data_IF_108854735440
#
_entry.id   IF_108854735440
#
_cell.length_a   1.000
_cell.length_b   1.000
_cell.length_c   1.000
_cell.angle_alpha   90.00
_cell.angle_beta   90.00
_cell.angle_gamma   90.00
#
_symmetry.space_group_name_H-M   'P 1'
#
loop_
_entity.id
_entity.type
_entity.pdbx_description
1 polymer ?
#
# COMPACT_ATOMS: atom_id res chain seq x y z
N UNK A 1 -22.28 -12.85 -0.76
CA UNK A 1 -21.45 -13.66 -2.45
C UNK A 1 -20.16 -13.57 -1.69
N UNK A 2 -19.20 -12.94 -1.38
CA UNK A 2 -17.84 -12.89 -1.25
C UNK A 2 -17.29 -13.73 -0.34
N UNK A 3 -18.20 -13.60 1.48
CA UNK A 3 -17.49 -13.92 2.45
C UNK A 3 -18.16 -15.23 2.12
N UNK A 4 -19.04 -15.73 1.66
CA UNK A 4 -20.09 -17.08 1.65
C UNK A 4 -18.95 -17.92 0.95
N UNK A 5 -18.80 -17.42 -0.17
CA UNK A 5 -17.47 -18.04 -1.17
C UNK A 5 -16.35 -18.50 -0.51
N UNK A 6 -15.38 -17.49 0.02
CA UNK A 6 -14.34 -17.73 1.14
C UNK A 6 -14.33 -18.42 2.18
N UNK A 7 -15.87 -18.75 2.96
CA UNK A 7 -15.68 -19.67 3.86
C UNK A 7 -16.21 -21.16 3.07
N UNK A 8 -16.92 -20.91 2.05
CA UNK A 8 -16.37 -22.57 1.42
C UNK A 8 -15.25 -22.63 1.21
N UNK A 9 -14.37 -21.96 0.30
CA UNK A 9 -13.09 -22.36 0.16
C UNK A 9 -11.98 -22.61 1.18
N UNK A 10 -12.45 -21.76 2.38
CA UNK A 10 -11.28 -22.32 3.94
C UNK A 10 -11.92 -23.08 4.06
N UNK A 11 -13.23 -23.31 4.54
CA UNK A 11 -13.61 -24.81 5.24
C UNK A 11 -12.73 -26.72 4.22
N UNK A 12 -12.28 -25.90 3.24
CA UNK A 12 -11.64 -27.17 2.76
C UNK A 12 -9.63 -27.38 2.68
N UNK A 13 -9.37 -26.08 3.46
CA UNK A 13 -8.01 -25.98 3.29
C UNK A 13 -7.69 -27.38 4.71
N UNK A 14 -6.91 -28.31 4.59
CA UNK A 14 -5.91 -28.62 5.52
C UNK A 14 -4.75 -28.08 5.74
N UNK A 15 -4.70 -28.36 7.09
CA UNK A 15 -3.73 -27.55 7.50
C UNK A 15 -2.07 -28.33 7.92
N UNK A 16 -2.05 -29.59 7.92
CA UNK A 16 -1.47 -30.74 7.47
C UNK A 16 0.33 -30.38 6.75
N UNK A 17 0.10 -29.27 6.30
CA UNK A 17 1.09 -28.65 5.42
C UNK A 17 2.06 -27.75 5.94
N UNK A 18 3.14 -27.27 4.85
CA UNK A 18 4.30 -26.40 5.43
C UNK A 18 3.79 -25.43 5.71
N UNK A 19 4.45 -24.29 6.66
CA UNK A 19 4.06 -22.94 6.54
C UNK A 19 3.76 -22.31 4.95
N UNK A 20 4.63 -22.33 4.12
CA UNK A 20 4.22 -22.07 2.88
C UNK A 20 2.83 -22.29 2.14
N UNK A 21 2.60 -23.06 2.04
CA UNK A 21 1.50 -24.29 1.52
C UNK A 21 0.47 -23.71 2.08
N UNK A 22 0.81 -23.32 3.48
CA UNK A 22 -0.63 -22.86 4.36
C UNK A 22 -0.95 -21.58 3.87
N UNK A 23 -0.05 -20.59 3.88
CA UNK A 23 -0.82 -19.24 3.62
C UNK A 23 -0.29 -19.12 2.09
N UNK A 24 -0.05 -20.02 1.08
CA UNK A 24 -0.42 -20.23 -0.09
C UNK A 24 -1.85 -20.64 -0.76
N UNK A 25 -2.52 -21.41 0.25
CA UNK A 25 -3.79 -21.89 0.02
C UNK A 25 -4.59 -20.80 0.73
N UNK A 26 -4.36 -20.11 1.53
CA UNK A 26 -5.55 -19.03 2.06
C UNK A 26 -5.37 -17.82 0.65
N UNK A 27 -4.21 -17.55 0.18
CA UNK A 27 -3.85 -15.92 -0.79
C UNK A 27 -4.95 -17.09 -1.94
N UNK A 28 -4.54 -17.73 -2.27
CA UNK A 28 -5.24 -18.48 -3.68
C UNK A 28 -6.88 -18.42 -2.84
N UNK A 29 -7.43 -18.73 -1.94
CA UNK A 29 -8.55 -19.03 -1.28
C UNK A 29 -9.12 -17.52 -1.62
N UNK A 30 -8.57 -16.57 -1.25
CA UNK A 30 -8.61 -14.99 -0.99
C UNK A 30 -9.10 -14.14 -2.72
N UNK A 31 -8.01 -14.64 -3.20
CA UNK A 31 -8.15 -14.41 -5.06
C UNK A 31 -9.16 -14.97 -5.74
N UNK A 32 -9.65 -16.19 -5.41
CA UNK A 32 -10.75 -17.08 -5.91
C UNK A 32 -11.47 -16.60 -5.68
N UNK A 33 -12.05 -16.17 -4.43
CA UNK A 33 -13.14 -15.81 -4.20
C UNK A 33 -13.64 -14.28 -4.92
N UNK A 34 -12.87 -13.92 -4.28
CA UNK A 34 -12.75 -12.35 -5.26
C UNK A 34 -13.40 -12.31 -6.80
N UNK A 35 -12.42 -13.36 -7.47
CA UNK A 35 -12.29 -13.48 -9.07
C UNK A 35 -13.93 -13.70 -9.48
N UNK A 36 -15.08 -14.42 -8.27
CA UNK A 36 -16.59 -15.20 -8.57
C UNK A 36 -16.83 -14.01 -7.94
N UNK A 37 -16.25 -12.75 -6.80
CA UNK A 37 -17.42 -11.80 -6.61
C UNK A 37 -17.00 -10.74 -7.24
N UNK A 38 -16.56 -10.53 -7.65
CA UNK A 38 -16.17 -9.29 -8.64
C UNK A 38 -16.86 -9.25 -9.85
N UNK A 39 -18.25 -8.85 -9.86
CA UNK A 39 -18.40 -8.60 -11.30
C UNK A 39 -17.33 -7.88 -12.72
N UNK A 40 -17.00 -8.61 -13.50
CA UNK A 40 -16.21 -7.55 -14.94
C UNK A 40 -16.59 -6.51 -14.86
N UNK A 41 -17.37 -6.20 -14.91
CA UNK A 41 -18.55 -4.77 -14.81
C UNK A 41 -16.85 -3.73 -14.82
N UNK A 42 -16.93 -2.85 -16.12
CA UNK A 42 -15.65 -1.99 -16.14
C UNK A 42 -16.72 -0.74 -15.77
N UNK A 43 -15.62 -0.01 -14.73
CA UNK A 43 -16.11 0.97 -13.96
C UNK A 43 -15.54 2.03 -14.60
N UNK A 44 -15.86 3.70 -14.79
CA UNK A 44 -15.25 4.14 -15.47
C UNK A 44 -13.94 4.75 -14.39
N UNK A 45 -12.69 4.58 -15.01
CA UNK A 45 -11.86 4.87 -14.30
C UNK A 45 -11.36 6.59 -13.84
N UNK A 46 -12.46 7.30 -14.52
CA UNK A 46 -12.35 8.90 -14.19
C UNK A 46 -13.91 9.09 -13.77
N UNK A 47 -14.13 10.05 -13.20
CA UNK A 47 -15.62 10.69 -12.52
C UNK A 47 -16.20 11.10 -13.69
N UNK A 48 -15.46 12.04 -14.55
CA UNK A 48 -16.27 12.35 -15.48
C UNK A 48 -16.46 11.69 -16.85
N UNK A 49 -16.45 10.32 -16.62
CA UNK A 49 -16.50 8.89 -18.07
C UNK A 49 -18.14 8.41 -17.77
N UNK A 50 -18.82 8.88 -18.44
CA UNK A 50 -19.93 8.54 -18.74
C UNK A 50 -20.48 7.15 -19.11
N UNK A 51 -21.57 6.86 -18.56
CA UNK A 51 -21.73 5.36 -18.78
C UNK A 51 -22.15 5.26 -20.22
N UNK A 52 -22.42 5.72 -21.12
CA UNK A 52 -22.30 5.65 -22.44
C UNK A 52 -21.05 5.54 -23.31
N UNK A 53 -20.32 6.71 -23.03
CA UNK A 53 -18.25 6.73 -23.33
C UNK A 53 -17.76 5.55 -22.76
N UNK A 54 -18.49 5.08 -21.65
CA UNK A 54 -17.73 3.45 -21.33
C UNK A 54 -17.97 2.35 -22.25
N UNK A 55 -19.54 1.84 -22.66
CA UNK A 55 -20.02 1.38 -23.30
C UNK A 55 -19.39 1.45 -24.67
N UNK A 56 -19.39 2.88 -25.52
CA UNK A 56 -18.53 3.07 -26.83
C UNK A 56 -16.72 2.68 -26.51
N UNK A 57 -16.30 2.52 -25.52
CA UNK A 57 -14.99 2.30 -25.26
C UNK A 57 -14.95 1.01 -25.02
N UNK A 58 -15.49 0.52 -24.80
CA UNK A 58 -15.69 -1.34 -25.22
C UNK A 58 -16.21 -2.00 -26.16
N UNK A 59 -16.91 -1.27 -27.00
CA UNK A 59 -16.97 -1.44 -28.44
C UNK A 59 -15.80 -1.53 -29.15
N UNK A 60 -15.50 0.03 -29.21
CA UNK A 60 -13.94 0.17 -29.76
C UNK A 60 -12.93 -0.94 -29.48
N UNK A 61 -13.10 -1.40 -28.02
CA UNK A 61 -11.81 -2.69 -27.35
C UNK A 61 -12.14 -4.01 -28.48
N UNK A 62 -13.78 -4.29 -28.38
CA UNK A 62 -13.89 -5.39 -29.80
C UNK A 62 -13.66 -5.32 -30.93
N UNK A 63 -14.11 -4.10 -31.32
CA UNK A 63 -13.32 -3.80 -32.78
C UNK A 63 -12.22 -3.47 -33.31
N UNK A 64 -11.07 -3.20 -32.03
CA UNK A 64 -9.76 -3.56 -32.21
C UNK A 64 -9.41 -4.57 -32.05
N UNK A 65 -9.96 -5.89 -32.09
CA UNK A 65 -9.67 -7.36 -32.28
C UNK A 65 -9.75 -7.74 -33.62
N UNK A 66 -10.98 -7.23 -34.25
CA UNK A 66 -11.78 -7.11 -35.13
C UNK A 66 -10.89 -6.79 -36.52
N UNK A 67 -10.48 -5.18 -35.77
CA UNK A 67 -9.91 -4.59 -37.16
C UNK A 67 -9.12 -5.28 -38.15
N UNK A 68 -8.11 -6.06 -38.25
CA UNK A 68 -7.32 -6.73 -38.93
C UNK A 68 -8.18 -7.58 -40.15
N UNK A 69 -9.59 -7.62 -39.96
CA UNK A 69 -9.55 -8.79 -40.93
C UNK A 69 -10.18 -8.01 -42.29
N UNK A 70 -11.20 -7.26 -42.28
CA UNK A 70 -11.51 -6.65 -43.20
C UNK A 70 -11.25 -4.86 -43.11
N UNK A 71 -11.11 -3.96 -44.58
CA UNK A 71 -11.19 -2.39 -44.48
C UNK A 71 -12.70 -2.07 -44.13
N UNK A 72 -13.54 -2.40 -43.94
CA UNK A 72 -14.77 -1.81 -43.28
C UNK A 72 -14.82 -2.21 -41.96
N UNK A 73 -14.03 -2.94 -41.59
CA UNK A 73 -14.05 -3.21 -40.10
C UNK A 73 -12.95 -2.76 -39.56
N UNK A 74 -11.93 -1.61 -40.07
CA UNK A 74 -11.25 -0.89 -39.52
C UNK A 74 -11.82 0.41 -39.64
N UNK A 75 -12.60 0.54 -40.52
CA UNK A 75 -13.20 1.95 -40.92
C UNK A 75 -14.12 1.86 -39.95
N UNK A 76 -15.28 1.27 -39.44
CA UNK A 76 -15.80 0.72 -38.06
C UNK A 76 -14.98 1.48 -36.95
N UNK A 77 -13.85 0.91 -36.75
CA UNK A 77 -13.23 1.20 -35.72
C UNK A 77 -12.66 2.56 -35.65
N UNK A 78 -12.18 2.75 -36.75
CA UNK A 78 -11.97 4.78 -36.81
C UNK A 78 -12.70 5.37 -36.35
N UNK A 79 -13.93 4.74 -36.52
CA UNK A 79 -15.02 5.75 -36.48
C UNK A 79 -15.49 5.86 -35.07
N UNK A 80 -15.25 4.57 -34.28
CA UNK A 80 -15.21 4.36 -33.19
C UNK A 80 -14.43 4.86 -31.85
N UNK A 81 -13.20 4.99 -32.69
CA UNK A 81 -12.08 6.05 -31.92
C UNK A 81 -12.73 7.36 -32.37
N UNK A 82 -12.94 8.16 -33.31
CA UNK A 82 -13.41 9.60 -33.29
C UNK A 82 -14.55 9.51 -32.33
N UNK A 83 -15.60 8.47 -32.12
CA UNK A 83 -16.36 9.00 -31.22
C UNK A 83 -16.40 9.17 -29.64
N UNK A 84 -15.53 7.91 -29.45
CA UNK A 84 -14.82 7.76 -27.93
C UNK A 84 -14.17 8.98 -27.78
N UNK A 85 -13.60 9.73 -28.54
CA UNK A 85 -12.93 10.44 -28.10
C UNK A 85 -13.56 12.18 -28.39
N UNK A 86 -14.86 12.26 -29.26
CA UNK A 86 -15.31 13.21 -29.24
C UNK A 86 -16.56 12.88 -27.54
N UNK A 87 -16.84 12.05 -27.49
CA UNK A 87 -17.93 11.96 -26.23
C UNK A 87 -17.21 11.95 -24.58
N UNK A 88 -15.71 11.43 -24.96
CA UNK A 88 -14.98 11.94 -23.62
C UNK A 88 -14.72 13.05 -23.36
N UNK A 89 -14.25 13.83 -24.46
CA UNK A 89 -14.43 15.86 -24.79
C UNK A 89 -15.34 15.83 -23.95
N UNK A 90 -16.85 15.49 -24.07
CA UNK A 90 -17.83 16.19 -24.38
C UNK A 90 -18.28 16.13 -22.69
N UNK A 91 -17.60 14.54 -22.51
CA UNK A 91 -18.02 14.28 -20.34
C UNK A 91 -16.98 15.41 -19.79
N UNK A 92 -16.14 14.87 -20.01
CA UNK A 92 -14.53 16.17 -19.19
C UNK A 92 -15.12 17.62 -18.92
N UNK A 93 -16.02 18.20 -20.50
CA UNK A 93 -15.83 19.73 -20.38
C UNK A 93 -16.95 19.52 -19.34
N UNK A 94 -18.49 19.53 -19.61
CA UNK A 94 -19.38 19.27 -18.84
C UNK A 94 -19.02 19.14 -17.08
N UNK A 95 -17.86 17.40 -16.55
CA UNK A 95 -17.88 17.49 -15.82
C UNK A 95 -17.21 19.11 -15.26
N UNK A 96 -16.05 19.42 -15.99
CA UNK A 96 -15.21 20.39 -15.49
C UNK A 96 -16.15 21.77 -15.40
N UNK A 97 -16.99 22.09 -15.85
CA UNK A 97 -18.24 22.91 -15.49
C UNK A 97 -19.20 23.18 -14.45
N UNK A 98 -19.68 22.02 -14.34
CA UNK A 98 -20.31 21.50 -13.33
C UNK A 98 -19.42 21.68 -11.88
N UNK A 99 -18.18 20.95 -11.81
CA UNK A 99 -17.13 21.45 -10.86
C UNK A 99 -16.49 22.71 -10.54
N UNK A 100 -16.82 23.84 -11.51
CA UNK A 100 -16.44 25.08 -11.57
C UNK A 100 -17.96 26.03 -10.99
N UNK A 101 -18.89 25.42 -11.24
CA UNK A 101 -20.42 25.77 -10.32
C UNK A 101 -19.98 25.53 -8.98
N UNK A 102 -20.08 24.64 -8.55
CA UNK A 102 -20.00 24.05 -7.25
C UNK A 102 -18.28 24.68 -6.53
N UNK A 103 -17.71 24.64 -7.03
CA UNK A 103 -16.41 25.79 -6.42
C UNK A 103 -17.05 27.32 -6.54
N UNK A 104 -17.47 27.74 -7.57
CA UNK A 104 -18.39 29.14 -6.93
C UNK A 104 -19.38 29.07 -6.11
N UNK A 105 -20.34 28.32 -5.60
CA UNK A 105 -21.40 28.35 -4.54
C UNK A 105 -20.42 27.83 -3.10
N UNK A 106 -19.68 26.77 -3.12
CA UNK A 106 -19.08 26.61 -1.83
C UNK A 106 -18.22 27.96 -1.60
N UNK A 107 -17.41 28.72 -2.81
CA UNK A 107 -16.68 30.07 -2.37
C UNK A 107 -17.68 31.08 -1.42
N UNK A 108 -18.85 31.18 -2.29
CA UNK A 108 -19.77 32.45 -1.76
C UNK A 108 -20.48 31.62 -0.32
N UNK A 109 -20.44 30.80 -0.02
CA UNK A 109 -21.48 29.86 1.05
C UNK A 109 -19.91 29.92 2.35
N UNK A 110 -18.76 30.34 2.31
CA UNK A 110 -17.59 30.53 3.19
C UNK A 110 -17.39 29.07 3.15
N UNK A 111 -17.14 27.68 2.25
CA UNK A 111 -16.85 26.38 2.76
C UNK A 111 -15.77 26.32 1.36
N UNK A 112 -14.44 27.02 1.86
CA UNK A 112 -13.23 27.29 1.48
C UNK A 112 -12.78 25.82 1.34
N UNK A 113 -13.02 25.02 2.04
CA UNK A 113 -12.55 23.52 2.24
C UNK A 113 -12.62 22.81 1.12
N UNK A 114 -13.88 22.44 0.84
CA UNK A 114 -14.74 21.62 -0.26
C UNK A 114 -14.13 22.64 -1.70
N UNK A 115 -14.19 23.63 -1.51
CA UNK A 115 -14.14 24.30 -3.32
C UNK A 115 -12.44 24.46 -3.17
N UNK A 116 -11.62 24.59 -1.99
CA UNK A 116 -10.21 23.94 -2.34
C UNK A 116 -9.91 22.28 -2.49
N UNK A 117 -10.82 21.57 -2.31
CA UNK A 117 -10.80 20.12 -2.51
C UNK A 117 -10.49 19.96 -4.14
N UNK A 118 -11.55 20.83 -4.44
CA UNK A 118 -12.50 20.66 -5.95
C UNK A 118 -10.94 20.85 -7.42
N UNK A 119 -10.48 22.46 -6.59
CA UNK A 119 -9.47 23.11 -7.27
C UNK A 119 -8.62 21.88 -6.92
N UNK A 120 -8.08 21.33 -6.25
CA UNK A 120 -7.21 20.03 -6.40
C UNK A 120 -8.02 18.85 -6.75
N UNK A 121 -8.61 18.86 -7.19
CA UNK A 121 -8.90 17.60 -8.47
C UNK A 121 -8.75 18.23 -10.11
N UNK A 122 -8.94 19.54 -10.06
CA UNK A 122 -8.70 20.10 -11.63
C UNK A 122 -7.20 20.17 -11.94
N UNK A 123 -6.41 20.52 -10.97
CA UNK A 123 -5.07 20.24 -10.79
C UNK A 123 -4.30 19.11 -11.70
N UNK A 124 -3.95 19.05 -12.62
CA UNK A 124 -3.19 18.14 -13.43
C UNK A 124 -1.87 17.55 -12.39
N UNK A 125 -2.20 16.23 -11.87
CA UNK A 125 -1.05 15.34 -11.09
C UNK A 125 -0.05 15.60 -12.18
N UNK A 126 1.08 15.94 -11.43
CA UNK A 126 2.39 16.05 -11.84
C UNK A 126 2.71 14.53 -11.41
N UNK A 127 3.09 13.55 -12.66
CA UNK A 127 3.65 12.12 -12.31
C UNK A 127 5.03 12.66 -13.23
N UNK A 128 6.05 12.55 -12.31
CA UNK A 128 7.71 12.07 -12.28
C UNK A 128 7.99 11.05 -13.42
N UNK A 129 8.24 10.45 -14.39
CA UNK A 129 8.93 9.95 -14.86
C UNK A 129 9.84 9.37 -14.84
N UNK A 130 9.91 7.96 -14.77
CA UNK A 130 11.00 7.50 -13.84
C UNK A 130 12.07 7.00 -15.07
N UNK A 131 11.84 7.17 -15.77
CA UNK A 131 12.39 6.91 -17.02
C UNK A 131 14.04 7.54 -16.98
N UNK A 132 14.32 8.20 -16.45
CA UNK A 132 15.67 9.09 -16.80
C UNK A 132 16.52 8.90 -14.91
N UNK A 133 17.22 8.14 -15.08
CA UNK A 133 17.99 7.62 -14.04
C UNK A 133 19.39 7.47 -14.65
N UNK A 134 20.52 8.17 -13.76
CA UNK A 134 21.67 8.13 -13.83
C UNK A 134 22.88 7.45 -13.23
N UNK A 135 23.39 6.16 -13.94
CA UNK A 135 24.47 5.10 -13.50
C UNK A 135 25.42 5.62 -12.87
N UNK A 136 26.10 5.05 -11.95
CA UNK A 136 26.88 5.49 -11.45
C UNK A 136 28.21 5.50 -12.11
N UNK A 137 28.12 5.06 -13.45
CA UNK A 137 29.37 5.51 -14.23
C UNK A 137 29.23 7.43 -14.72
N UNK A 138 27.68 7.84 -14.31
CA UNK A 138 27.65 9.71 -15.01
C UNK A 138 26.47 8.91 -15.92
N UNK A 139 26.43 8.07 -16.43
CA UNK A 139 25.36 8.09 -18.03
C UNK A 139 24.11 7.97 -17.74
N UNK A 140 23.37 8.19 -18.36
CA UNK A 140 22.05 8.19 -18.70
C UNK A 140 21.18 6.68 -18.94
N UNK A 141 20.62 5.95 -17.87
CA UNK A 141 20.05 4.61 -18.52
C UNK A 141 19.01 4.36 -19.55
N UNK A 142 19.20 4.23 -20.58
CA UNK A 142 18.71 4.31 -21.96
C UNK A 142 17.78 3.22 -21.78
N UNK A 143 17.85 1.99 -21.61
CA UNK A 143 16.68 0.66 -21.36
C UNK A 143 15.73 0.80 -20.05
N UNK A 144 14.80 0.43 -20.15
CA UNK A 144 13.82 -0.03 -18.45
C UNK A 144 14.36 -0.79 -18.10
N UNK A 145 15.03 -2.00 -18.71
CA UNK A 145 16.08 -2.80 -17.57
C UNK A 145 17.22 -2.24 -17.11
N UNK A 146 18.05 -1.32 -17.73
CA UNK A 146 18.84 -0.26 -17.13
C UNK A 146 18.46 0.34 -16.02
N UNK A 147 17.01 0.73 -16.11
CA UNK A 147 16.54 1.90 -15.23
C UNK A 147 16.14 0.75 -13.86
N UNK A 148 15.96 -0.16 -14.31
CA UNK A 148 15.86 -1.16 -13.00
C UNK A 148 17.01 -1.80 -12.51
N UNK A 149 18.10 -2.27 -13.30
CA UNK A 149 18.99 -2.68 -12.95
C UNK A 149 19.91 -1.94 -12.05
N UNK A 150 19.61 -0.52 -12.62
CA UNK A 150 20.31 0.80 -11.29
C UNK A 150 19.40 0.68 -10.30
N UNK A 151 18.37 0.77 -10.11
CA UNK A 151 17.70 0.51 -8.41
C UNK A 151 18.11 -0.48 -8.06
N UNK A 152 18.55 -1.83 -8.36
CA UNK A 152 18.11 -2.80 -7.83
C UNK A 152 19.86 -2.41 -7.15
N UNK A 153 20.88 -1.98 -7.78
CA UNK A 153 22.63 -1.82 -7.58
C UNK A 153 22.39 -0.60 -6.40
N UNK A 154 21.52 0.19 -6.52
CA UNK A 154 21.38 1.38 -5.22
C UNK A 154 20.27 0.72 -4.20
N UNK A 155 19.37 0.07 -4.33
CA UNK A 155 18.48 -0.36 -3.46
C UNK A 155 19.45 -1.32 -2.52
N UNK A 156 20.16 -2.46 -3.29
CA UNK A 156 21.31 -3.12 -2.33
C UNK A 156 22.61 -2.83 -1.46
N UNK A 157 22.78 -1.73 -2.42
CA UNK A 157 23.61 -0.97 -1.61
C UNK A 157 23.45 -0.12 -0.16
N UNK A 158 21.99 0.33 -0.60
CA UNK A 158 21.26 1.19 0.74
C UNK A 158 21.11 0.58 1.56
N UNK A 159 20.49 -1.38 1.44
CA UNK A 159 19.67 -1.98 2.57
C UNK A 159 20.88 -3.18 2.72
N UNK A 160 22.40 -3.27 2.42
CA UNK A 160 23.17 -4.20 2.76
C UNK A 160 23.62 -3.61 4.20
N UNK A 161 23.70 -5.13 4.88
CA UNK A 161 24.08 -5.48 6.33
C UNK A 161 25.34 -4.91 6.05
N UNK A 162 26.00 -4.06 6.54
CA UNK A 162 27.12 -3.81 6.81
C UNK A 162 28.06 -4.26 7.85
N UNK A 163 27.66 -5.55 8.11
CA UNK A 163 28.40 -6.14 9.47
C UNK A 163 27.53 -5.84 10.85
N UNK A 164 26.57 -4.98 11.05
CA UNK A 164 26.32 -4.14 12.62
C UNK A 164 24.97 -5.20 12.99
N UNK A 165 24.23 -6.06 12.35
CA UNK A 165 23.22 -6.67 12.55
C UNK A 165 24.10 -8.12 13.79
N UNK A 166 25.01 -8.94 13.46
CA UNK A 166 25.84 -10.04 14.35
C UNK A 166 25.98 -8.94 15.51
N UNK A 167 26.61 -8.06 15.66
CA UNK A 167 26.80 -7.32 16.96
C UNK A 167 25.36 -6.98 17.48
N UNK A 168 24.95 -6.78 17.12
CA UNK A 168 23.22 -6.44 17.50
C UNK A 168 22.91 -7.90 18.32
N UNK A 169 22.65 -8.54 17.67
CA UNK A 169 22.76 -9.96 18.07
C UNK A 169 22.75 -9.76 19.20
N UNK A 170 23.99 -10.31 19.19
CA UNK A 170 25.02 -10.82 20.58
C UNK A 170 24.33 -9.63 21.75
N UNK A 171 24.27 -8.47 21.41
CA UNK A 171 24.06 -7.29 22.37
C UNK A 171 22.58 -7.59 23.04
N UNK A 172 21.83 -8.13 22.26
CA UNK A 172 20.44 -8.65 22.31
C UNK A 172 20.36 -10.01 23.49
N UNK A 173 21.64 -11.07 22.74
CA UNK A 173 21.34 -11.88 23.67
C UNK A 173 21.91 -11.57 25.37
N UNK A 174 22.48 -10.75 25.72
CA UNK A 174 23.35 -10.16 26.56
C UNK A 174 22.18 -9.59 27.34
N UNK A 175 21.20 -9.30 27.22
CA UNK A 175 19.85 -8.29 27.53
C UNK A 175 19.06 -9.70 28.47
N UNK A 176 19.09 -9.31 29.53
CA UNK A 176 18.22 -10.02 30.27
C UNK A 176 16.61 -9.59 30.14
N UNK A 177 15.45 -10.39 30.03
CA UNK A 177 14.31 -9.70 29.41
C UNK A 177 13.91 -9.44 31.24
N UNK A 178 13.17 -8.18 31.31
CA UNK A 178 13.09 -7.96 32.74
C UNK A 178 11.90 -8.91 33.05
N UNK A 179 12.04 -9.18 34.42
CA UNK A 179 11.52 -10.35 35.59
C UNK A 179 9.60 -9.95 34.80
N UNK A 180 9.28 -10.14 33.59
CA UNK A 180 8.51 -10.09 33.52
C UNK A 180 7.31 -11.44 34.00
N UNK A 181 6.36 -11.48 34.79
CA UNK A 181 5.09 -13.10 35.01
C UNK A 181 5.34 -13.88 33.85
N UNK A 182 5.85 -14.61 33.39
CA UNK A 182 6.24 -15.52 32.00
C UNK A 182 5.34 -16.07 31.47
N UNK A 183 4.13 -15.62 31.93
CA UNK A 183 2.62 -16.21 31.22
C UNK A 183 2.14 -15.09 30.58
N UNK A 184 2.69 -14.24 30.23
CA UNK A 184 1.71 -12.98 29.14
C UNK A 184 2.46 -12.97 27.80
N UNK A 185 3.88 -13.15 27.59
CA UNK A 185 4.56 -13.14 25.98
C UNK A 185 4.97 -14.04 25.35
N UNK A 186 4.61 -15.57 26.34
CA UNK A 186 5.26 -16.93 25.42
C UNK A 186 4.14 -17.51 25.53
N UNK A 187 2.80 -16.94 25.25
CA UNK A 187 1.56 -17.64 25.11
C UNK A 187 1.39 -17.33 23.51
N UNK A 188 0.35 -18.06 22.55
CA UNK A 188 -0.35 -18.16 21.52
C UNK A 188 -0.86 -17.00 21.60
N UNK A 189 -0.47 -16.71 19.73
CA UNK A 189 -1.16 -14.90 19.25
C UNK A 189 -2.64 -15.23 19.61
N UNK A 190 -3.54 -14.40 20.44
CA UNK A 190 -4.77 -14.79 20.58
C UNK A 190 -5.61 -14.25 19.04
N UNK A 191 -6.75 -14.76 18.99
CA UNK A 191 -7.84 -14.47 17.97
C UNK A 191 -7.95 -12.80 17.65
N UNK A 192 -8.59 -12.31 19.29
CA UNK A 192 -8.36 -11.05 19.29
C UNK A 192 -7.65 -9.67 18.70
N UNK A 193 -6.54 -10.76 19.25
CA UNK A 193 -5.25 -9.50 18.73
C UNK A 193 -5.15 -9.35 16.96
N UNK A 194 -5.17 -10.46 16.30
CA UNK A 194 -5.72 -10.81 14.71
C UNK A 194 -6.88 -10.03 14.23
N UNK A 195 -8.19 -9.83 15.35
CA UNK A 195 -8.99 -9.56 14.82
C UNK A 195 -9.13 -7.73 14.59
N UNK A 196 -8.15 -7.12 15.92
CA UNK A 196 -7.94 -5.79 16.20
C UNK A 196 -6.99 -5.34 15.26
N UNK A 197 -5.88 -6.51 14.76
CA UNK A 197 -4.80 -5.60 13.67
C UNK A 197 -5.51 -5.85 12.35
N UNK A 198 -6.72 -6.59 11.74
CA UNK A 198 -7.38 -6.79 10.67
C UNK A 198 -7.69 -5.61 10.37
N UNK A 199 -8.90 -5.02 11.90
CA UNK A 199 -9.43 -4.35 11.84
C UNK A 199 -8.83 -2.48 11.95
N UNK A 200 -7.59 -2.98 11.92
CA UNK A 200 -6.62 -1.65 12.47
C UNK A 200 -6.32 -0.99 11.15
N UNK A 201 -6.26 -1.97 10.05
CA UNK A 201 -5.47 -1.84 9.05
C UNK A 201 -5.94 -0.75 8.06
N UNK A 202 -5.33 0.44 7.83
CA UNK A 202 -6.07 1.43 6.46
C UNK A 202 -6.27 0.90 5.52
N UNK A 203 -7.75 1.20 5.33
CA UNK A 203 -8.37 1.16 3.59
C UNK A 203 -7.73 2.26 2.86
N UNK A 204 -7.64 1.58 1.53
CA UNK A 204 -7.33 2.62 0.36
C UNK A 204 -5.76 2.33 0.06
N UNK A 205 -5.63 1.19 0.27
CA UNK A 205 -3.44 1.50 0.68
C UNK A 205 -3.32 0.31 -0.09
N UNK A 206 -2.41 0.30 -1.07
CA UNK A 206 -1.73 -0.50 -2.11
C UNK A 206 -1.54 -1.88 -1.93
N UNK A 207 -1.77 -3.20 -2.13
CA UNK A 207 -1.68 -4.45 -1.85
C UNK A 207 0.12 -4.64 -1.77
N UNK A 208 0.60 -5.65 -1.58
CA UNK A 208 2.21 -5.89 -1.59
C UNK A 208 1.92 -7.37 -3.33
N UNK A 209 2.92 -7.61 -3.25
CA UNK A 209 3.34 -8.88 -3.95
C UNK A 209 1.88 -9.90 -4.48
N UNK A 210 0.77 -10.08 -3.32
CA UNK A 210 -0.27 -11.01 -3.32
C UNK A 210 -1.27 -10.28 -3.77
N UNK A 211 -1.13 -8.76 -4.15
CA UNK A 211 -2.24 -8.13 -4.43
C UNK A 211 -3.45 -8.49 -3.63
N UNK A 212 -3.29 -8.47 -2.18
CA UNK A 212 -4.31 -8.89 -0.94
C UNK A 212 -4.85 -6.94 -0.40
N UNK A 213 -5.88 -6.57 -0.18
CA UNK A 213 -5.64 -5.49 0.12
C UNK A 213 -6.51 -5.75 1.81
N UNK A 214 -6.12 -4.68 2.26
CA UNK A 214 -6.95 -4.25 3.65
C UNK A 214 -8.35 -4.63 3.47
N UNK A 215 -9.23 -3.92 2.68
CA UNK A 215 -10.54 -4.25 2.67
C UNK A 215 -11.07 -5.94 2.07
N UNK A 216 -10.34 -6.99 1.56
CA UNK A 216 -10.38 -7.96 1.00
C UNK A 216 -10.23 -8.76 2.62
N UNK A 217 -9.39 -8.64 3.57
CA UNK A 217 -9.44 -9.04 4.71
C UNK A 217 -10.77 -8.59 5.78
N UNK A 218 -10.49 -7.33 5.53
CA UNK A 218 -11.79 -7.09 6.69
C UNK A 218 -13.63 -7.55 6.52
N UNK A 219 -13.31 -7.73 5.07
CA UNK A 219 -14.74 -8.07 4.52
C UNK A 219 -14.74 -10.22 4.49
N UNK A 220 -13.56 -10.12 5.21
CA UNK A 220 -13.15 -12.18 4.69
C UNK A 220 -13.70 -12.58 5.79
N UNK A 221 -14.69 -11.75 6.73
CA UNK A 221 -15.37 -12.73 7.59
C UNK A 221 -14.63 -13.68 8.90
N UNK A 222 -14.82 -14.40 9.71
CA UNK A 222 -14.62 -14.69 11.07
C UNK A 222 -13.47 -16.25 10.67
N UNK A 223 -13.77 -17.06 9.54
CA UNK A 223 -13.58 -18.05 9.10
C UNK A 223 -11.87 -17.59 8.48
N UNK A 224 -11.87 -16.74 7.71
CA UNK A 224 -10.54 -16.06 7.40
C UNK A 224 -9.91 -15.71 8.39
N UNK A 225 -10.20 -14.68 9.37
CA UNK A 225 -9.73 -14.73 10.87
C UNK A 225 -8.91 -15.60 11.16
N UNK A 226 -9.56 -16.64 11.60
CA UNK A 226 -9.17 -18.07 12.29
C UNK A 226 -8.00 -18.43 11.42
N UNK A 227 -8.10 -18.59 10.32
CA UNK A 227 -7.05 -19.30 9.05
C UNK A 227 -6.02 -17.94 9.35
N UNK A 228 -6.07 -16.91 8.82
CA UNK A 228 -5.17 -15.95 9.67
C UNK A 228 -4.35 -16.17 10.97
N UNK A 229 -5.11 -16.73 11.74
CA UNK A 229 -4.65 -16.54 13.34
C UNK A 229 -4.19 -18.01 13.84
N UNK A 230 -4.64 -19.23 12.90
CA UNK A 230 -3.68 -20.30 12.63
C UNK A 230 -2.17 -20.26 11.92
N UNK A 231 -2.19 -19.54 10.66
CA UNK A 231 -1.16 -18.91 10.26
C UNK A 231 0.31 -17.86 11.24
N UNK A 232 -0.26 -17.53 11.25
CA UNK A 232 0.28 -16.07 12.53
C UNK A 232 0.50 -17.44 13.61
N UNK A 233 0.12 -18.70 14.29
CA UNK A 233 0.47 -18.82 15.51
C UNK A 233 1.34 -20.21 15.20
N UNK A 234 1.45 -20.53 13.96
CA UNK A 234 2.87 -21.56 13.24
C UNK A 234 3.79 -20.86 12.65
N UNK A 235 3.75 -19.41 12.42
CA UNK A 235 4.64 -18.74 11.98
C UNK A 235 5.38 -18.39 13.72
N UNK A 236 4.58 -17.78 14.61
CA UNK A 236 5.44 -17.92 15.79
C UNK A 236 5.70 -18.99 16.24
N UNK A 237 4.99 -19.91 16.60
CA UNK A 237 5.72 -21.78 17.15
C UNK A 237 6.91 -21.80 16.15
N UNK A 238 6.77 -21.97 14.96
CA UNK A 238 7.67 -22.25 14.38
C UNK A 238 8.89 -21.64 13.81
N UNK A 239 8.89 -20.45 14.26
CA UNK A 239 10.22 -19.48 14.15
C UNK A 239 10.26 -18.76 12.74
N UNK A 240 9.37 -18.87 11.83
CA UNK A 240 9.66 -18.78 10.32
C UNK A 240 8.28 -18.26 10.42
N UNK A 241 8.11 -17.32 8.94
CA UNK A 241 7.75 -16.79 8.23
C UNK A 241 7.36 -17.23 7.04
N UNK A 242 6.38 -17.40 5.73
CA UNK A 242 6.43 -17.35 4.48
C UNK A 242 7.28 -16.13 4.07
N UNK A 243 7.92 -16.84 3.10
CA UNK A 243 8.78 -16.07 2.25
C UNK A 243 8.17 -15.05 1.49
N UNK A 244 7.04 -15.05 1.14
CA UNK A 244 5.98 -13.82 0.38
C UNK A 244 5.96 -12.81 1.62
N UNK A 245 6.03 -13.01 3.25
CA UNK A 245 6.16 -11.83 3.49
C UNK A 245 7.55 -10.90 3.85
N UNK A 246 8.60 -11.87 3.71
CA UNK A 246 10.00 -11.42 3.32
C UNK A 246 9.66 -10.34 2.19
N UNK A 247 9.31 -10.69 0.98
CA UNK A 247 9.07 -10.32 -0.38
C UNK A 247 8.30 -8.85 -0.28
N UNK A 248 8.72 -7.20 -0.67
CA UNK A 248 8.02 -6.19 -1.39
C UNK A 248 8.53 -5.48 -2.57
N UNK A 249 7.26 -4.97 -2.80
CA UNK A 249 7.38 -4.32 -3.89
C UNK A 249 8.20 -2.60 -3.64
N UNK A 250 9.31 -2.51 -4.03
CA UNK A 250 10.07 -0.85 -3.97
C UNK A 250 9.39 0.09 -4.94
N UNK A 251 9.01 1.08 -4.29
CA UNK A 251 8.32 2.48 -4.78
C UNK A 251 9.06 3.25 -4.55
N UNK A 252 9.46 3.81 -5.89
CA UNK A 252 10.44 5.60 -5.91
C UNK A 252 9.76 6.27 -5.91
N UNK A 253 9.60 7.21 -4.83
CA UNK A 253 8.90 8.82 -4.11
C UNK A 253 9.59 9.28 -4.50
N UNK A 254 9.43 10.66 -5.63
CA UNK A 254 10.37 12.00 -6.03
C UNK A 254 10.45 12.64 -4.59
N UNK A 255 11.89 12.62 -4.25
CA UNK A 255 12.10 14.25 -3.14
C UNK A 255 12.34 15.45 -3.73
N UNK A 256 12.84 16.61 -3.37
CA UNK A 256 13.50 17.56 -3.72
C UNK A 256 15.01 16.92 -4.41
N UNK A 257 15.28 17.95 -5.46
CA UNK A 257 16.82 17.69 -6.32
C UNK A 257 16.37 17.53 -7.50
N UNK A 258 17.45 16.50 -8.03
CA UNK A 258 18.29 16.39 -9.51
C UNK A 258 17.30 14.85 -9.58
N UNK A 259 15.82 14.89 -9.72
CA UNK A 259 15.54 13.53 -10.33
C UNK A 259 15.91 12.01 -11.57
N UNK A 260 17.22 12.82 -11.68
CA UNK A 260 18.07 11.59 -12.40
C UNK A 260 18.83 11.00 -11.45
N UNK A 261 19.22 11.32 -10.19
CA UNK A 261 19.85 11.03 -9.10
C UNK A 261 18.54 9.89 -8.09
N UNK A 262 19.01 8.64 -7.53
CA UNK A 262 18.52 7.45 -7.07
C UNK A 262 17.96 8.38 -5.58
N UNK A 263 18.87 9.00 -5.27
CA UNK A 263 19.37 9.39 -3.79
C UNK A 263 18.48 10.54 -3.55
N UNK A 264 18.30 11.62 -4.27
CA UNK A 264 16.89 12.23 -4.59
C UNK A 264 15.23 11.44 -4.56
N UNK A 265 15.26 10.44 -3.99
CA UNK A 265 13.87 9.43 -4.10
C UNK A 265 13.62 8.91 -2.83
N UNK A 266 12.74 8.83 -2.20
CA UNK A 266 12.33 7.87 -0.90
C UNK A 266 11.80 6.29 -1.18
N UNK A 267 12.77 5.47 -1.17
CA UNK A 267 12.33 4.13 -1.16
C UNK A 267 11.18 3.73 -0.42
N UNK A 268 9.86 3.22 -0.74
CA UNK A 268 8.90 2.81 -0.05
C UNK A 268 8.64 1.30 -0.30
N UNK A 269 8.63 0.62 0.79
CA UNK A 269 8.19 -0.99 0.71
C UNK A 269 6.84 -1.30 0.44
N UNK A 270 6.32 -1.71 -0.66
CA UNK A 270 4.90 -2.05 0.20
C UNK A 270 4.93 -3.86 0.04
N UNK A 271 4.53 -3.67 1.87
CA UNK A 271 4.61 -5.62 2.13
C UNK A 271 2.96 -6.22 1.79
N UNK A 272 3.23 -7.06 2.01
CA UNK A 272 1.81 -7.63 2.00
C UNK A 272 1.11 -7.46 3.22
N UNK A 273 -0.16 -7.88 2.87
CA UNK A 273 -1.69 -6.63 4.19
C UNK A 273 -1.63 -8.30 5.07
N UNK A 274 -0.94 -9.55 5.00
CA UNK A 274 -1.28 -10.61 5.93
C UNK A 274 0.28 -10.69 6.59
N UNK A 275 1.37 -10.36 6.28
CA UNK A 275 2.77 -9.86 7.05
C UNK A 275 2.44 -8.48 7.95
N UNK A 276 1.60 -7.98 7.14
CA UNK A 276 1.47 -6.55 7.87
C UNK A 276 0.43 -7.04 9.50
N UNK A 277 -0.17 -7.76 9.45
CA UNK A 277 -0.77 -8.31 10.39
C UNK A 277 0.33 -8.96 11.30
N UNK A 278 0.75 -9.64 11.07
CA UNK A 278 1.92 -10.18 12.10
C UNK A 278 2.77 -9.35 12.81
N UNK A 279 2.79 -8.76 11.85
CA UNK A 279 3.83 -7.72 11.94
C UNK A 279 3.31 -6.31 13.22
N UNK A 280 1.76 -6.11 13.16
CA UNK A 280 1.11 -5.16 14.04
C UNK A 280 0.62 -5.57 15.25
N UNK A 281 0.52 -7.15 15.39
CA UNK A 281 0.33 -8.42 16.75
C UNK A 281 2.00 -8.17 17.44
N UNK A 282 2.85 -8.33 16.74
CA UNK A 282 4.17 -8.01 17.56
C UNK A 282 4.38 -6.34 17.97
N UNK A 283 4.16 -5.84 17.46
CA UNK A 283 4.70 -4.22 17.43
C UNK A 283 3.64 -4.13 18.80
N UNK A 284 2.15 -4.44 18.95
CA UNK A 284 1.66 -4.11 19.85
C UNK A 284 1.76 -4.48 21.15
N UNK A 285 2.48 -6.04 21.27
CA UNK A 285 3.11 -7.47 22.03
C UNK A 285 4.18 -6.39 22.79
N UNK A 286 5.48 -5.76 21.86
CA UNK A 286 6.64 -5.41 22.42
C UNK A 286 6.15 -3.97 22.96
N UNK A 287 5.41 -3.04 22.47
CA UNK A 287 4.92 -1.54 22.79
C UNK A 287 4.75 -1.06 23.80
N UNK A 288 3.82 -2.47 24.86
CA UNK A 288 3.69 -2.38 26.33
C UNK A 288 5.17 -2.53 27.18
N UNK A 289 5.97 -3.61 26.65
CA UNK A 289 6.95 -3.52 27.19
C UNK A 289 8.01 -2.70 27.28
N UNK A 290 8.22 -2.14 26.05
CA UNK A 290 9.60 -1.10 25.62
C UNK A 290 8.55 0.11 26.16
N UNK A 291 7.84 0.55 26.54
CA UNK A 291 7.43 2.10 27.19
C UNK A 291 8.07 2.70 28.02
N UNK A 292 8.48 1.88 28.57
CA UNK A 292 9.00 3.00 30.30
C UNK A 292 10.76 2.43 29.93
N UNK A 293 11.11 2.26 29.34
CA UNK A 293 12.65 1.98 28.92
C UNK A 293 12.89 2.80 27.70
N UNK A 294 11.94 4.33 27.13
CA UNK A 294 11.66 4.94 26.10
C UNK A 294 12.25 6.61 26.99
N UNK A 295 12.94 6.89 26.35
CA UNK A 295 13.06 8.42 27.22
C UNK A 295 12.28 9.71 26.82
N UNK A 296 11.92 10.25 27.67
CA UNK A 296 10.83 11.21 27.41
C UNK A 296 11.35 12.15 26.64
N UNK A 297 12.11 12.47 25.78
CA UNK A 297 12.83 12.90 25.36
C UNK A 297 12.49 12.61 23.45
N UNK A 298 12.00 11.10 23.54
CA UNK A 298 11.91 10.66 22.34
C UNK A 298 10.25 10.59 21.89
N UNK A 299 10.37 11.53 20.85
CA UNK A 299 8.88 12.05 20.12
C UNK A 299 8.39 10.78 19.35
N UNK A 300 9.50 10.33 18.40
CA UNK A 300 9.19 9.65 16.93
C UNK A 300 9.10 8.36 16.97
N UNK A 301 7.45 8.23 16.26
CA UNK A 301 6.44 7.28 16.34
C UNK A 301 6.06 6.77 17.85
N UNK A 302 6.11 7.50 18.98
CA UNK A 302 5.66 7.43 20.01
C UNK A 302 4.57 8.16 19.90
N UNK A 303 3.52 7.23 20.95
CA UNK A 303 1.66 7.82 21.79
C UNK A 303 1.98 9.06 22.17
N UNK A 304 0.83 9.71 21.61
CA UNK A 304 0.82 11.10 22.72
C UNK A 304 1.95 11.94 22.51
N UNK A 305 2.72 11.65 21.72
CA UNK A 305 3.86 12.57 21.38
C UNK A 305 3.72 13.55 19.67
N UNK A 306 4.40 14.60 19.79
CA UNK A 306 4.27 15.21 18.43
C UNK A 306 5.56 16.34 18.38
N UNK A 307 6.21 16.50 17.33
CA UNK A 307 7.25 17.15 16.69
C UNK A 307 7.21 18.57 17.17
N UNK A 308 5.52 19.04 17.17
CA UNK A 308 5.05 20.12 18.39
C UNK A 308 5.87 20.24 19.40
N UNK A 309 5.29 19.27 20.35
CA UNK A 309 5.63 19.66 21.60
C UNK A 309 7.52 19.58 21.63
N UNK A 310 8.09 18.96 20.86
CA UNK A 310 9.77 19.15 21.00
C UNK A 310 10.09 20.30 20.20
N UNK A 311 9.07 20.69 19.15
CA UNK A 311 9.63 22.41 19.20
C UNK A 311 9.25 23.79 20.13
N UNK A 312 8.67 22.89 20.59
CA UNK A 312 7.95 24.24 21.60
C UNK A 312 8.93 23.59 22.85
N UNK A 313 9.47 22.61 23.19
CA UNK A 313 10.26 22.68 24.19
C UNK A 313 11.72 22.96 23.65
N UNK A 314 12.17 23.12 22.37
CA UNK A 314 13.50 23.52 22.29
C UNK A 314 13.43 25.40 22.35
N UNK A 315 12.11 25.70 22.33
CA UNK A 315 12.43 26.82 22.46
C UNK A 315 12.62 27.75 23.44
N UNK A 316 12.03 26.89 24.90
CA UNK A 316 11.36 27.07 25.81
C UNK A 316 13.12 27.53 26.28
N UNK A 317 13.95 26.05 25.49
CA UNK A 317 15.17 26.01 26.16
C UNK A 317 15.99 26.48 25.97
N UNK A 318 15.81 27.29 24.33
CA UNK A 318 16.41 28.30 23.95
C UNK A 318 16.57 29.58 24.54
N UNK A 319 15.13 29.87 24.91
CA UNK A 319 14.55 31.13 25.72
C UNK A 319 15.57 31.08 27.24
N UNK A 320 15.16 30.18 27.72
CA UNK A 320 15.84 30.09 28.87
C UNK A 320 17.53 29.74 29.08
N UNK A 321 17.78 29.69 27.94
CA UNK A 321 19.76 29.75 27.87
C UNK A 321 19.75 31.43 27.56
N UNK A 322 19.27 32.18 27.07
CA UNK A 322 19.20 33.74 26.30
C UNK A 322 18.60 34.57 28.22
N UNK A 323 18.54 34.06 28.66
CA UNK A 323 17.86 34.94 30.05
C UNK A 323 19.40 34.69 31.11
N UNK A 324 20.04 33.73 31.00
CA UNK A 324 20.91 33.38 32.22
C UNK A 324 22.12 33.97 30.92
#
# INVERSE_FOLDING_TARGET
MYQTNLENNLNSIQTNGTLEEHALKIRNSINEAIEVSITNQRVAKKPWISAETLKLADEKRKAKQTKHLNQNLNEKYKELCKKVKKFARKDKEGWIEDQCKEIQEGLQVGNSKQAYNLVKLLKRKYVSKLNIIRKKDGKIAQSKEDVLQTWTQYCSGLYEDIGGGESFVKDLEDITPPDCDDNTNTNNILLSEIENAIDKLKKNKSPGTDGITAEMLQAGGKQLVSNIHELCNRAWKEEAIPDDWGRSILIPIPKKGDLAECSNYRTISLINHTGKVMLMVLLNRLKHQLEPFLSEEQAGFRKDRSTVQQILILRLLAEKAKRN
#
